data_IF_861019495311
#
_entry.id   IF_861019495311
#
_cell.length_a   1.000
_cell.length_b   1.000
_cell.length_c   1.000
_cell.angle_alpha   90.00
_cell.angle_beta   90.00
_cell.angle_gamma   90.00
#
_symmetry.space_group_name_H-M   'P 1'
#
loop_
_entity.id
_entity.type
_entity.pdbx_description
1 polymer ?
#
# COMPACT_ATOMS: atom_id res chain seq x y z
N UNK A 1 6.55 -85.75 7.67
CA UNK A 1 4.77 -85.31 7.96
C UNK A 1 5.23 -85.05 9.46
N UNK A 2 5.05 -84.32 10.24
CA UNK A 2 4.41 -83.99 11.68
C UNK A 2 4.23 -82.64 11.82
N UNK A 3 3.31 -82.23 12.02
CA UNK A 3 2.63 -81.39 12.30
C UNK A 3 2.59 -81.21 13.88
N UNK A 4 2.90 -80.10 14.27
CA UNK A 4 2.93 -79.81 15.78
C UNK A 4 2.08 -78.44 15.70
N UNK A 5 0.49 -78.38 16.64
CA UNK A 5 0.45 -77.06 17.32
C UNK A 5 0.97 -76.53 18.46
N UNK A 6 0.94 -75.26 19.03
CA UNK A 6 1.14 -74.59 19.65
C UNK A 6 -0.11 -73.50 20.13
N UNK A 7 0.18 -73.61 21.38
CA UNK A 7 -1.38 -72.73 21.63
C UNK A 7 -1.57 -70.96 21.65
N UNK A 8 -2.65 -70.65 21.69
CA UNK A 8 -3.20 -68.88 21.67
C UNK A 8 -3.15 -68.83 23.46
N UNK A 9 -2.46 -68.24 23.60
CA UNK A 9 -2.84 -67.78 24.95
C UNK A 9 -3.03 -66.31 24.90
N UNK A 10 -4.50 -66.30 25.27
CA UNK A 10 -5.15 -64.76 25.30
C UNK A 10 -5.11 -64.42 26.69
N UNK A 11 -4.37 -63.06 26.86
CA UNK A 11 -3.95 -62.39 28.07
C UNK A 11 -4.94 -61.47 28.00
N UNK A 12 -6.30 -61.18 28.80
CA UNK A 12 -7.20 -60.07 29.03
C UNK A 12 -6.59 -58.80 30.18
N UNK A 13 -5.97 -58.07 29.13
CA UNK A 13 -5.14 -56.96 30.34
C UNK A 13 -6.76 -55.88 30.35
N UNK A 14 -6.73 -56.07 31.81
CA UNK A 14 -8.16 -55.32 32.37
C UNK A 14 -7.74 -54.10 31.79
N UNK A 15 -8.47 -53.42 31.53
CA UNK A 15 -8.31 -51.53 31.38
C UNK A 15 -8.96 -51.09 32.43
N UNK A 16 -8.05 -50.14 33.19
CA UNK A 16 -8.20 -49.31 34.22
C UNK A 16 -9.94 -48.98 33.55
N UNK A 17 -11.09 -48.83 34.06
CA UNK A 17 -12.06 -48.03 33.87
C UNK A 17 -11.67 -46.25 34.53
N UNK A 18 -11.62 -45.82 33.78
CA UNK A 18 -11.81 -44.57 33.34
C UNK A 18 -13.41 -44.03 33.74
N UNK A 19 -13.37 -44.20 35.13
CA UNK A 19 -14.45 -43.61 36.01
C UNK A 19 -14.82 -41.71 35.60
N UNK A 20 -15.64 -41.61 34.08
CA UNK A 20 -15.93 -40.42 33.39
C UNK A 20 -17.22 -40.09 34.54
N UNK A 21 -17.04 -39.42 35.48
CA UNK A 21 -18.69 -38.67 35.98
C UNK A 21 -17.78 -37.65 36.60
N UNK A 22 -17.48 -36.15 35.30
CA UNK A 22 -17.83 -35.09 35.58
C UNK A 22 -18.37 -35.12 34.30
N UNK A 23 -19.59 -34.25 34.11
CA UNK A 23 -20.54 -33.60 33.11
C UNK A 23 -19.92 -33.04 32.23
N UNK A 24 -19.89 -33.44 31.04
CA UNK A 24 -18.95 -32.96 29.75
C UNK A 24 -19.05 -31.15 30.44
N UNK A 25 -18.17 -30.28 30.06
CA UNK A 25 -17.99 -29.33 30.00
C UNK A 25 -18.71 -28.64 28.99
N UNK A 26 -19.53 -27.59 29.09
CA UNK A 26 -20.80 -26.69 27.85
C UNK A 26 -20.07 -25.34 27.75
N UNK A 27 -20.03 -24.93 26.24
CA UNK A 27 -19.37 -23.62 26.05
C UNK A 27 -20.79 -22.62 26.42
N UNK A 28 -20.34 -21.76 26.97
CA UNK A 28 -21.10 -20.48 27.17
C UNK A 28 -21.94 -20.10 25.76
N UNK A 29 -23.20 -19.62 25.81
CA UNK A 29 -24.34 -19.25 24.81
C UNK A 29 -23.49 -17.74 24.34
N UNK A 30 -22.53 -17.15 25.53
CA UNK A 30 -21.75 -16.14 24.60
C UNK A 30 -20.43 -16.03 24.73
N UNK A 31 -19.59 -15.60 23.64
CA UNK A 31 -18.14 -15.11 24.60
C UNK A 31 -17.56 -14.68 26.28
N UNK A 32 -17.20 -14.87 26.93
CA UNK A 32 -16.81 -14.58 28.07
C UNK A 32 -15.63 -13.23 28.06
N UNK A 33 -15.20 -12.77 26.53
CA UNK A 33 -13.90 -11.89 26.13
C UNK A 33 -14.10 -11.63 24.53
N UNK A 34 -14.51 -10.58 24.38
CA UNK A 34 -14.39 -9.81 23.06
C UNK A 34 -14.22 -8.47 22.96
N UNK A 35 -12.86 -8.65 22.77
CA UNK A 35 -12.28 -7.30 22.42
C UNK A 35 -11.67 -6.66 21.03
N UNK A 36 -11.76 -5.64 20.91
CA UNK A 36 -11.14 -4.86 19.34
C UNK A 36 -10.58 -3.77 19.64
N UNK A 37 -9.24 -3.84 18.60
CA UNK A 37 -8.39 -3.17 18.62
C UNK A 37 -9.42 -1.15 18.25
N UNK A 38 -8.71 -0.23 18.84
CA UNK A 38 -9.38 1.47 18.68
C UNK A 38 -9.01 2.07 17.47
N UNK A 39 -10.21 2.49 17.20
CA UNK A 39 -10.35 3.52 16.01
C UNK A 39 -9.00 4.62 16.35
N UNK A 40 -8.06 4.77 17.37
CA UNK A 40 -7.47 6.09 17.67
C UNK A 40 -6.12 5.16 16.93
N UNK A 41 -5.86 4.14 16.66
CA UNK A 41 -4.95 3.43 15.94
C UNK A 41 -4.02 2.26 17.18
N UNK A 42 -4.72 2.63 18.64
CA UNK A 42 -3.84 1.41 19.43
C UNK A 42 -4.62 -0.07 19.23
N UNK A 43 -3.86 -0.51 20.12
CA UNK A 43 -4.14 -2.10 20.32
C UNK A 43 -5.25 -1.85 21.50
N UNK A 44 -5.86 -3.35 22.07
CA UNK A 44 -6.38 -3.48 23.16
C UNK A 44 -6.13 -4.74 23.72
N UNK A 45 -5.76 -4.92 24.87
CA UNK A 45 -5.00 -6.16 25.60
C UNK A 45 -6.14 -6.40 26.92
N UNK A 46 -6.43 -7.82 27.25
CA UNK A 46 -7.03 -8.14 28.20
C UNK A 46 -6.13 -9.41 28.85
N UNK A 47 -5.83 -9.37 29.96
CA UNK A 47 -5.02 -11.12 30.50
C UNK A 47 -5.96 -11.64 31.99
N UNK A 48 -6.06 -12.47 31.89
CA UNK A 48 -6.84 -13.45 32.91
C UNK A 48 -6.36 -14.80 33.36
N UNK A 49 -6.57 -15.25 34.08
CA UNK A 49 -6.13 -16.58 35.00
C UNK A 49 -7.64 -17.74 34.39
N UNK A 50 -7.01 -18.89 33.43
CA UNK A 50 -8.23 -19.96 33.37
C UNK A 50 -8.78 -20.30 35.17
N UNK A 51 -9.90 -19.94 35.15
CA UNK A 51 -10.81 -20.26 36.72
C UNK A 51 -10.74 -21.68 36.65
N UNK A 52 -11.30 -22.49 37.87
CA UNK A 52 -10.95 -23.69 38.01
C UNK A 52 -12.57 -24.35 36.94
N UNK A 53 -12.33 -25.73 36.77
CA UNK A 53 -13.90 -26.22 35.89
C UNK A 53 -13.48 -25.75 34.78
N UNK A 54 -12.83 -24.89 34.16
CA UNK A 54 -12.66 -24.58 32.82
C UNK A 54 -11.79 -25.55 31.99
N UNK A 55 -12.49 -26.97 31.30
CA UNK A 55 -11.43 -27.67 30.00
C UNK A 55 -10.93 -27.09 29.22
N UNK A 56 -11.32 -26.22 28.58
CA UNK A 56 -11.25 -25.37 26.84
C UNK A 56 -11.55 -24.59 27.13
N UNK A 57 -10.67 -23.67 25.99
CA UNK A 57 -11.60 -22.31 25.12
C UNK A 57 -11.54 -22.49 23.48
N UNK A 58 -12.54 -22.23 23.35
CA UNK A 58 -12.98 -21.98 21.94
C UNK A 58 -12.68 -20.06 21.31
N UNK A 59 -11.54 -20.14 20.28
CA UNK A 59 -11.34 -18.31 19.98
C UNK A 59 -11.83 -18.38 18.69
N UNK A 60 -11.60 -16.73 18.24
CA UNK A 60 -12.00 -16.17 17.32
C UNK A 60 -10.65 -15.04 17.47
N UNK A 61 -9.69 -15.34 16.81
CA UNK A 61 -9.00 -13.73 15.89
C UNK A 61 -8.81 -13.32 14.72
N UNK A 62 -9.17 -12.27 14.54
CA UNK A 62 -8.96 -11.41 13.43
C UNK A 62 -7.65 -10.07 13.83
N UNK A 63 -6.70 -10.09 12.66
CA UNK A 63 -6.06 -9.38 12.30
C UNK A 63 -6.77 -7.78 11.89
N UNK A 64 -5.98 -6.98 12.04
CA UNK A 64 -5.91 -5.27 11.42
C UNK A 64 -6.57 -5.34 10.64
N UNK A 65 -7.19 -4.55 9.09
CA UNK A 65 -7.24 -4.31 7.96
C UNK A 65 -5.97 -3.32 7.54
N UNK A 66 -5.30 -3.31 6.67
CA UNK A 66 -4.48 -2.36 6.43
C UNK A 66 -5.07 -1.48 5.36
N UNK A 67 -4.74 -0.02 5.55
CA UNK A 67 -5.19 1.47 5.15
C UNK A 67 -5.65 1.58 3.54
N UNK A 68 -6.99 1.60 3.48
CA UNK A 68 -7.62 1.92 1.90
C UNK A 68 -8.18 3.13 1.72
N UNK A 69 -9.05 3.13 0.71
CA UNK A 69 -9.85 4.20 0.03
C UNK A 69 -11.02 3.74 -0.66
N UNK A 70 -11.96 4.84 -1.58
CA UNK A 70 -13.12 4.20 -2.03
C UNK A 70 -12.91 4.13 -3.52
N UNK A 71 -11.43 4.18 -4.07
CA UNK A 71 -11.46 3.62 -5.16
C UNK A 71 -10.34 2.39 -4.74
N UNK A 72 -9.69 2.56 -4.15
CA UNK A 72 -8.72 1.38 -3.97
C UNK A 72 -8.70 0.83 -2.79
N UNK A 73 -8.96 -0.74 -2.25
CA UNK A 73 -9.20 -1.10 -1.12
C UNK A 73 -7.31 -1.19 -0.04
N UNK A 74 -7.77 -1.33 0.89
CA UNK A 74 -6.50 -1.76 1.40
C UNK A 74 -6.53 -3.23 1.47
N UNK A 75 -5.98 -4.30 2.14
CA UNK A 75 -5.83 -5.70 2.59
C UNK A 75 -6.52 -6.07 3.78
N UNK A 76 -7.37 -7.08 3.80
CA UNK A 76 -8.02 -7.69 5.17
C UNK A 76 -7.05 -8.16 5.65
N UNK A 77 -7.42 -7.84 7.09
CA UNK A 77 -6.33 -8.94 8.10
C UNK A 77 -7.02 -10.64 8.46
N UNK A 78 -6.58 -11.22 8.78
CA UNK A 78 -6.17 -12.71 8.93
C UNK A 78 -7.76 -13.04 10.09
N UNK A 79 -8.50 -13.89 9.71
CA UNK A 79 -9.35 -14.61 10.86
C UNK A 79 -8.57 -15.87 11.22
N UNK A 80 -8.30 -16.21 12.36
CA UNK A 80 -7.90 -17.89 12.96
C UNK A 80 -8.64 -17.66 14.50
N UNK A 81 -9.20 -19.22 13.93
CA UNK A 81 -9.93 -20.27 14.90
C UNK A 81 -9.48 -21.42 15.29
N UNK A 82 -10.04 -21.43 16.26
CA UNK A 82 -9.68 -22.87 16.84
C UNK A 82 -10.36 -23.46 18.50
N UNK A 83 -9.96 -24.27 18.88
CA UNK A 83 -10.40 -24.77 20.14
C UNK A 83 -8.47 -25.57 20.78
N UNK A 84 -8.39 -24.99 22.40
CA UNK A 84 -7.56 -25.77 22.83
C UNK A 84 -7.71 -25.52 24.36
N UNK A 85 -7.26 -26.87 24.48
CA UNK A 85 -7.40 -27.23 25.92
C UNK A 85 -6.56 -26.45 26.84
N UNK A 86 -7.13 -25.95 27.90
CA UNK A 86 -6.54 -25.58 29.03
C UNK A 86 -6.64 -26.21 30.45
N UNK A 87 -5.99 -25.38 31.05
CA UNK A 87 -5.28 -26.00 32.66
C UNK A 87 -5.59 -24.70 33.77
N UNK A 88 -6.62 -24.71 34.70
CA UNK A 88 -6.69 -24.22 35.89
C UNK A 88 -5.24 -23.25 36.23
N UNK A 89 -5.10 -21.62 36.21
CA UNK A 89 -4.28 -21.39 36.68
C UNK A 89 -3.51 -21.22 35.57
N UNK A 90 -3.69 -21.13 34.17
CA UNK A 90 -2.51 -20.68 33.24
C UNK A 90 -3.19 -19.41 33.01
N UNK A 91 -2.82 -18.38 32.12
CA UNK A 91 -2.51 -17.00 31.88
C UNK A 91 -3.04 -16.83 30.72
N UNK A 92 -3.56 -16.47 30.17
CA UNK A 92 -4.05 -15.90 28.88
C UNK A 92 -4.09 -14.57 28.78
N UNK A 93 -3.56 -14.61 27.37
CA UNK A 93 -3.23 -12.83 26.87
C UNK A 93 -3.69 -12.82 25.82
N UNK A 94 -5.12 -11.93 25.74
CA UNK A 94 -5.57 -11.43 24.76
C UNK A 94 -5.01 -10.14 23.53
N UNK A 95 -4.55 -10.17 22.45
CA UNK A 95 -4.34 -8.70 21.89
C UNK A 95 -5.13 -8.46 20.74
N UNK A 96 -5.82 -7.48 20.56
CA UNK A 96 -6.85 -7.20 19.96
C UNK A 96 -6.26 -5.78 18.69
N UNK A 97 -5.72 -5.98 17.68
CA UNK A 97 -4.95 -4.96 16.73
C UNK A 97 -6.37 -3.90 16.01
N UNK A 98 -5.28 -2.73 16.24
CA UNK A 98 -6.05 -1.75 15.36
C UNK A 98 -5.56 -2.02 13.90
N UNK A 99 -6.24 -1.63 12.75
CA UNK A 99 -6.24 -1.35 11.34
C UNK A 99 -5.62 -0.28 10.96
N UNK A 100 -4.45 -0.81 10.06
CA UNK A 100 -4.10 0.70 8.86
C UNK A 100 -4.95 1.52 9.06
N UNK A 101 -4.90 2.79 7.98
CA UNK A 101 -5.80 4.16 7.36
C UNK A 101 -4.70 4.57 6.02
N UNK A 102 -5.73 4.73 5.30
CA UNK A 102 -4.91 5.78 4.34
C UNK A 102 -6.02 7.75 4.68
N UNK A 103 -5.58 8.56 3.81
CA UNK A 103 -5.74 9.73 4.39
C UNK A 103 -5.63 10.23 3.03
N UNK A 104 -7.02 10.17 2.18
CA UNK A 104 -6.88 10.52 1.21
C UNK A 104 -8.04 11.56 0.40
N UNK A 105 -8.43 12.59 0.39
CA UNK A 105 -9.39 13.75 -0.40
C UNK A 105 -9.19 14.18 -1.32
N UNK A 106 -10.10 14.34 -2.12
CA UNK A 106 -10.13 15.51 -3.64
C UNK A 106 -10.71 16.72 -2.72
N UNK A 107 -9.77 17.54 -3.51
CA UNK A 107 -9.39 18.79 -3.22
C UNK A 107 -9.53 19.71 -4.42
N UNK A 108 -10.07 21.09 -4.34
CA UNK A 108 -9.41 21.60 -5.36
C UNK A 108 -7.71 22.02 -5.65
N UNK A 109 -7.32 22.31 -6.78
CA UNK A 109 -6.17 22.14 -7.05
C UNK A 109 -6.15 23.58 -7.42
N UNK A 110 -4.84 24.49 -7.17
CA UNK A 110 -4.40 25.62 -7.98
C UNK A 110 -5.03 25.84 -9.59
N UNK A 111 -4.29 24.68 -10.29
CA UNK A 111 -4.93 25.06 -11.61
C UNK A 111 -5.74 23.65 -12.55
N UNK A 112 -5.84 22.72 -11.58
CA UNK A 112 -6.66 21.50 -11.33
C UNK A 112 -8.06 21.67 -10.82
N UNK A 113 -9.42 21.35 -11.47
CA UNK A 113 -9.98 21.01 -10.46
C UNK A 113 -10.65 20.03 -9.45
N UNK A 114 -9.84 19.22 -9.85
CA UNK A 114 -10.17 18.20 -8.28
C UNK A 114 -8.69 17.65 -8.46
N UNK A 115 -8.28 16.98 -7.36
CA UNK A 115 -6.37 16.66 -6.90
C UNK A 115 -6.82 15.76 -5.90
N UNK A 116 -6.02 14.65 -5.43
CA UNK A 116 -5.78 14.06 -4.42
C UNK A 116 -4.87 14.53 -3.58
N UNK A 117 -5.26 14.79 -2.29
CA UNK A 117 -3.91 15.89 -1.69
C UNK A 117 -4.12 14.23 -0.47
N UNK A 118 -3.21 13.60 0.25
CA UNK A 118 -2.70 12.39 1.26
C UNK A 118 -2.22 12.93 2.13
N UNK A 119 -2.07 12.42 3.65
CA UNK A 119 -0.99 12.85 4.08
C UNK A 119 -0.29 11.77 5.13
N UNK A 120 0.31 11.68 5.92
CA UNK A 120 1.01 10.47 6.85
C UNK A 120 0.11 10.02 7.41
N UNK A 121 0.32 8.41 7.78
CA UNK A 121 -0.48 7.86 8.28
C UNK A 121 0.50 6.41 8.86
N UNK A 122 -0.26 6.54 10.41
CA UNK A 122 0.65 5.09 11.34
C UNK A 122 -0.43 3.68 10.90
N UNK A 123 0.68 3.28 11.49
CA UNK A 123 0.28 2.06 10.97
C UNK A 123 -0.73 1.31 12.19
N UNK A 124 -1.70 0.44 12.58
CA UNK A 124 -2.36 -0.28 13.41
C UNK A 124 -1.54 -0.55 14.97
N UNK A 125 -1.62 -0.61 15.57
CA UNK A 125 -0.81 -1.14 16.51
C UNK A 125 -1.16 -2.31 17.18
N UNK A 126 -0.88 -3.78 17.73
CA UNK A 126 -1.07 -4.50 17.42
C UNK A 126 -0.30 -5.65 18.10
N UNK A 127 -0.23 -7.14 18.29
CA UNK A 127 0.78 -7.95 18.64
C UNK A 127 2.50 -7.59 17.95
N UNK A 128 2.25 -7.42 16.72
CA UNK A 128 2.90 -6.98 15.95
C UNK A 128 2.42 -5.81 15.41
N UNK A 129 3.18 -4.59 14.99
CA UNK A 129 2.36 -3.26 14.35
C UNK A 129 2.78 -3.38 13.01
N UNK A 130 1.71 -3.04 12.14
CA UNK A 130 1.64 -2.69 11.16
C UNK A 130 2.59 -1.55 10.72
N UNK A 131 3.12 -1.50 9.34
CA UNK A 131 3.78 -0.62 8.68
C UNK A 131 3.15 1.01 8.62
N UNK A 132 4.27 1.92 9.32
CA UNK A 132 3.79 3.40 8.95
C UNK A 132 3.92 4.14 7.24
N UNK A 133 3.53 5.25 7.57
CA UNK A 133 3.99 5.84 5.95
C UNK A 133 3.92 7.18 6.39
N UNK A 134 5.10 7.67 6.60
CA UNK A 134 5.78 8.59 7.33
C UNK A 134 6.03 9.85 6.75
N UNK A 135 6.21 11.07 7.10
CA UNK A 135 6.59 12.19 6.12
C UNK A 135 7.72 12.30 5.82
N UNK A 136 7.51 12.39 4.93
CA UNK A 136 9.71 12.79 3.73
C UNK A 136 9.19 14.24 2.67
N UNK A 137 9.99 15.07 3.25
CA UNK A 137 10.40 16.07 2.74
C UNK A 137 11.11 15.73 1.18
N UNK A 138 10.94 16.46 0.46
CA UNK A 138 11.72 16.85 -0.78
C UNK A 138 13.31 17.64 -0.02
N UNK A 139 14.70 17.11 -0.44
CA UNK A 139 15.77 17.69 -0.32
C UNK A 139 15.47 19.23 -0.52
N UNK A 140 16.01 19.77 1.14
CA UNK A 140 15.99 21.04 1.19
C UNK A 140 16.69 22.26 -0.06
N UNK A 141 17.53 21.72 -0.35
CA UNK A 141 18.45 22.05 -1.34
C UNK A 141 17.64 22.38 -2.81
N UNK A 142 17.02 21.39 -3.27
CA UNK A 142 15.98 21.29 -4.25
C UNK A 142 14.87 21.96 -4.57
N UNK A 143 14.24 21.70 -2.81
CA UNK A 143 12.88 22.96 -2.85
C UNK A 143 13.20 24.20 -3.02
N UNK A 144 14.88 24.54 -2.38
CA UNK A 144 15.06 25.88 -2.54
C UNK A 144 15.33 26.81 -4.10
N UNK A 145 15.73 25.55 -4.62
CA UNK A 145 15.81 26.03 -6.68
C UNK A 145 14.71 25.80 -7.28
N UNK A 146 13.73 24.78 -7.10
CA UNK A 146 12.52 25.06 -7.31
C UNK A 146 11.77 26.70 -7.04
N UNK A 147 11.81 26.86 -5.53
CA UNK A 147 11.16 28.16 -5.03
C UNK A 147 11.76 29.37 -5.39
N UNK A 148 13.32 29.39 -5.82
CA UNK A 148 13.15 30.36 -6.76
C UNK A 148 12.98 31.13 -7.95
N UNK A 149 12.36 29.52 -8.50
CA UNK A 149 11.60 30.57 -9.97
C UNK A 149 10.25 30.09 -9.70
N UNK A 150 9.55 29.39 -8.63
CA UNK A 150 8.32 29.58 -8.74
C UNK A 150 7.98 29.33 -6.67
N UNK A 151 8.03 29.77 -5.98
CA UNK A 151 7.32 29.65 -4.59
C UNK A 151 6.46 29.69 -4.06
N UNK A 152 4.96 30.18 -5.34
CA UNK A 152 3.79 30.12 -4.73
C UNK A 152 3.18 28.18 -4.68
N UNK A 153 2.05 28.44 -4.14
CA UNK A 153 1.80 26.65 -4.47
C UNK A 153 1.75 26.66 -5.82
N UNK A 154 1.71 25.49 -6.61
CA UNK A 154 1.52 24.94 -7.79
C UNK A 154 1.22 23.04 -7.94
N UNK A 155 0.06 22.97 -8.65
CA UNK A 155 -0.20 21.35 -9.22
C UNK A 155 1.10 20.66 -9.45
N UNK A 156 2.17 21.52 -9.43
CA UNK A 156 3.32 20.48 -9.82
C UNK A 156 4.52 20.31 -8.53
N UNK A 157 3.52 20.93 -6.95
CA UNK A 157 4.22 20.67 -6.31
C UNK A 157 3.37 19.64 -5.44
N UNK A 158 3.91 18.31 -5.20
CA UNK A 158 3.38 17.15 -4.46
C UNK A 158 3.91 16.81 -3.08
N UNK A 159 3.53 16.19 -2.47
CA UNK A 159 3.43 15.10 -1.72
C UNK A 159 2.55 13.86 -1.50
N UNK A 160 2.66 12.56 -1.81
CA UNK A 160 1.88 11.28 -1.54
C UNK A 160 1.97 10.29 -0.32
N UNK A 161 1.30 9.97 0.03
CA UNK A 161 1.32 8.80 1.29
C UNK A 161 0.37 7.68 0.51
N UNK A 162 0.76 6.59 0.55
CA UNK A 162 -0.03 5.24 0.55
C UNK A 162 -0.52 4.95 1.55
N UNK A 163 -1.50 3.65 1.85
CA UNK A 163 -1.85 3.22 3.42
C UNK A 163 -0.74 2.78 4.18
N UNK A 164 -1.11 3.17 5.31
CA UNK A 164 -0.72 1.99 6.30
C UNK A 164 -1.30 0.79 6.50
N UNK A 165 -0.29 -0.26 7.12
CA UNK A 165 -0.74 -1.49 7.08
C UNK A 165 -0.92 -1.87 8.60
N UNK A 166 -1.84 -2.57 8.79
CA UNK A 166 -2.97 -3.25 9.44
C UNK A 166 -1.72 -4.04 10.96
N UNK A 167 -2.24 -3.89 12.30
CA UNK A 167 -1.55 -4.69 13.23
C UNK A 167 -2.07 -6.07 13.23
N UNK A 168 -1.28 -7.12 13.57
CA UNK A 168 -1.75 -8.46 14.23
C UNK A 168 -2.46 -8.46 15.29
N UNK A 169 -3.55 -9.84 15.26
CA UNK A 169 -3.60 -9.99 17.39
C UNK A 169 -3.29 -11.10 17.03
N UNK A 170 -3.87 -11.61 18.26
CA UNK A 170 -2.71 -12.73 18.78
C UNK A 170 -3.59 -13.41 20.44
N UNK A 171 -3.77 -14.42 20.11
CA UNK A 171 -4.03 -15.52 21.62
C UNK A 171 -2.47 -16.10 22.10
N UNK A 172 -2.56 -15.85 23.53
CA UNK A 172 -1.19 -15.66 23.89
C UNK A 172 -1.28 -17.02 25.17
N UNK A 173 -0.84 -18.45 25.64
CA UNK A 173 -0.70 -18.88 26.94
C UNK A 173 0.49 -19.39 27.50
N UNK A 174 0.09 -18.27 28.80
CA UNK A 174 1.35 -18.77 29.79
C UNK A 174 3.12 -18.11 29.26
N UNK A 175 2.31 -16.81 28.00
CA UNK A 175 3.68 -16.50 27.13
C UNK A 175 4.35 -17.09 25.93
N UNK A 176 3.49 -18.09 25.63
CA UNK A 176 3.88 -18.58 24.01
C UNK A 176 2.25 -18.80 23.02
N UNK A 177 2.77 -17.61 22.18
CA UNK A 177 1.62 -17.42 21.08
C UNK A 177 1.23 -18.91 20.78
N UNK A 178 -0.45 -18.83 20.50
CA UNK A 178 -0.99 -19.84 20.07
C UNK A 178 -2.08 -20.17 18.69
N UNK A 179 -2.44 -18.22 18.58
CA UNK A 179 -3.29 -18.10 17.43
C UNK A 179 -2.38 -16.53 17.13
N UNK A 180 -1.84 -15.99 15.80
CA UNK A 180 -1.59 -15.08 15.32
C UNK A 180 -2.03 -14.85 14.24
N UNK A 181 -3.36 -13.82 13.74
CA UNK A 181 -3.72 -13.20 13.05
C UNK A 181 -3.08 -12.23 12.90
N UNK A 182 -2.64 -12.26 11.22
CA UNK A 182 -1.72 -11.69 10.47
C UNK A 182 -2.46 -10.09 10.06
N UNK A 183 -2.00 -9.03 9.84
CA UNK A 183 -2.92 -7.56 9.06
C UNK A 183 -2.66 -7.84 7.76
N UNK A 184 -3.69 -7.17 7.32
CA UNK A 184 -3.48 -6.58 5.90
C UNK A 184 -2.66 -5.62 5.50
N UNK A 185 -2.02 -5.43 4.32
CA UNK A 185 -1.07 -4.62 3.82
C UNK A 185 -1.86 -3.25 3.24
N UNK A 186 -1.27 -1.76 3.60
CA UNK A 186 -1.79 -0.91 3.00
C UNK A 186 -1.89 -0.52 1.29
N UNK A 187 -2.85 -0.03 0.66
CA UNK A 187 -3.20 0.41 -0.82
C UNK A 187 -2.77 1.39 -1.18
N UNK A 188 -1.35 1.27 -2.15
CA UNK A 188 -0.69 2.08 -2.99
C UNK A 188 -1.28 3.48 -3.46
N UNK A 189 -0.44 4.17 -4.25
CA UNK A 189 -0.93 5.58 -4.72
C UNK A 189 -0.26 5.62 -6.13
N UNK A 190 -0.86 6.62 -6.51
CA UNK A 190 -0.60 7.03 -8.18
C UNK A 190 -1.20 8.80 -8.30
N UNK A 191 0.06 9.32 -8.85
CA UNK A 191 -0.81 10.64 -9.47
C UNK A 191 -0.09 11.34 -10.27
N UNK A 192 -0.38 12.53 -11.24
CA UNK A 192 0.74 12.81 -12.62
C UNK A 192 0.65 14.52 -12.45
N UNK A 193 1.10 15.32 -11.76
CA UNK A 193 1.25 16.34 -12.57
C UNK A 193 1.93 16.45 -13.39
N UNK A 194 1.84 18.06 -14.53
CA UNK A 194 2.38 18.29 -15.46
C UNK A 194 1.88 19.34 -15.92
N UNK A 195 2.99 19.79 -17.14
CA UNK A 195 2.43 21.03 -18.07
C UNK A 195 1.33 20.61 -18.65
N UNK A 196 0.49 21.35 -18.46
CA UNK A 196 -0.83 21.17 -19.99
C UNK A 196 -1.09 22.28 -21.11
N UNK A 197 -1.00 21.69 -22.41
CA UNK A 197 -1.68 22.86 -23.22
C UNK A 197 -2.51 23.40 -22.84
N UNK A 198 -2.85 24.38 -23.66
CA UNK A 198 -3.94 25.28 -23.64
C UNK A 198 -4.88 24.50 -23.72
N UNK A 199 -6.43 24.30 -23.40
CA UNK A 199 -6.98 23.68 -22.63
C UNK A 199 -8.31 23.85 -23.61
N UNK A 200 -8.68 24.86 -24.09
CA UNK A 200 -10.14 25.21 -24.84
C UNK A 200 -9.83 26.74 -25.63
N UNK A 201 -10.86 26.99 -26.54
CA UNK A 201 -10.85 27.99 -27.22
C UNK A 201 -9.56 28.35 -28.57
N UNK A 202 -9.75 29.42 -28.92
CA UNK A 202 -9.39 29.66 -30.33
C UNK A 202 -7.53 29.41 -30.51
N UNK A 203 -7.17 29.22 -29.19
CA UNK A 203 -5.70 28.82 -29.15
C UNK A 203 -5.62 27.33 -28.69
N UNK A 204 -6.36 26.43 -28.84
CA UNK A 204 -6.11 24.80 -28.44
C UNK A 204 -5.73 24.40 -29.84
N UNK A 205 -4.67 23.67 -29.22
CA UNK A 205 -4.10 22.86 -30.53
C UNK A 205 -4.29 21.63 -30.22
N UNK A 206 -5.63 20.91 -30.86
CA UNK A 206 -5.83 19.66 -31.02
C UNK A 206 -4.65 18.59 -31.17
N UNK A 207 -3.54 18.86 -32.00
CA UNK A 207 -2.40 17.95 -32.53
C UNK A 207 -1.36 18.02 -31.47
N UNK A 208 -1.49 18.89 -30.63
CA UNK A 208 -0.66 19.15 -29.22
C UNK A 208 -0.61 17.54 -28.75
N UNK A 209 0.79 17.36 -28.17
CA UNK A 209 0.72 16.55 -27.16
C UNK A 209 0.99 16.46 -26.11
N UNK A 210 1.06 15.91 -24.98
CA UNK A 210 1.01 16.17 -23.50
C UNK A 210 2.04 15.43 -23.14
N UNK A 211 2.86 15.20 -21.95
CA UNK A 211 3.14 14.07 -21.25
C UNK A 211 2.34 13.54 -19.90
N UNK A 212 1.12 13.74 -20.71
CA UNK A 212 0.59 12.85 -19.86
C UNK A 212 0.55 11.06 -19.55
N UNK A 213 -0.39 10.61 -18.87
CA UNK A 213 -0.75 9.20 -18.72
C UNK A 213 -1.91 9.01 -19.14
N UNK A 214 -2.47 7.46 -19.44
CA UNK A 214 -3.96 7.23 -19.80
C UNK A 214 -4.54 7.06 -18.48
N UNK A 215 -6.12 7.62 -18.52
CA UNK A 215 -7.37 7.03 -17.01
C UNK A 215 -6.99 5.96 -16.58
N UNK A 216 -7.04 5.26 -15.50
CA UNK A 216 -7.55 3.98 -15.22
C UNK A 216 -8.29 3.46 -16.06
N UNK A 217 -9.53 4.17 -16.38
CA UNK A 217 -10.82 3.27 -17.19
C UNK A 217 -9.93 3.52 -19.16
N UNK A 218 -8.82 3.24 -19.16
CA UNK A 218 -8.69 3.77 -20.63
C UNK A 218 -8.59 2.13 -21.03
N UNK A 219 -9.71 2.42 -22.37
CA UNK A 219 -10.32 0.55 -22.61
C UNK A 219 -8.97 -0.12 -23.56
N UNK A 220 -8.03 0.40 -24.13
CA UNK A 220 -6.69 0.00 -24.65
C UNK A 220 -5.80 -0.56 -23.91
N UNK A 221 -5.48 0.25 -23.25
CA UNK A 221 -4.22 -0.07 -21.92
C UNK A 221 -4.69 -0.42 -20.26
N UNK A 222 -4.52 -1.65 -19.32
CA UNK A 222 -4.49 -1.86 -18.34
C UNK A 222 -4.10 -0.81 -17.50
N UNK A 223 -4.65 0.18 -16.44
CA UNK A 223 -3.58 0.72 -15.91
C UNK A 223 -4.26 0.29 -14.47
N UNK A 224 -3.54 0.43 -13.15
CA UNK A 224 -3.48 -0.46 -12.12
C UNK A 224 -3.42 0.33 -10.76
N UNK A 225 -4.26 0.85 -10.02
CA UNK A 225 -3.86 1.50 -8.69
C UNK A 225 -3.98 0.37 -7.67
N UNK A 226 -2.95 0.30 -7.22
CA UNK A 226 -2.56 -1.32 -6.63
C UNK A 226 -3.14 -1.57 -4.85
N UNK A 227 -3.98 -2.68 -5.03
CA UNK A 227 -4.68 -3.03 -3.89
C UNK A 227 -3.90 -3.78 -2.76
N UNK A 228 -4.20 -3.37 -1.27
CA UNK A 228 -3.01 -4.08 -0.29
C UNK A 228 -3.22 -5.48 -0.22
N UNK A 229 -2.45 -6.14 0.36
CA UNK A 229 -2.43 -7.89 0.00
C UNK A 229 -2.97 -8.03 1.44
N UNK A 230 -4.03 -9.28 1.49
CA UNK A 230 -5.13 -9.77 2.19
C UNK A 230 -4.20 -10.91 3.01
N UNK A 231 -4.05 -10.65 4.47
CA UNK A 231 -4.10 -12.05 5.10
C UNK A 231 -5.04 -13.49 5.04
N UNK A 232 -5.10 -13.86 4.39
CA UNK A 232 -5.88 -15.02 4.19
C UNK A 232 -5.62 -16.72 4.23
N UNK A 233 -3.97 -16.68 4.65
CA UNK A 233 -3.50 -17.93 4.94
C UNK A 233 -2.97 -17.78 5.70
N UNK A 234 -1.75 -19.10 5.90
CA UNK A 234 -0.42 -18.58 6.97
C UNK A 234 0.41 -17.73 6.19
N UNK A 235 0.69 -18.08 5.08
CA UNK A 235 1.36 -16.87 4.39
C UNK A 235 0.40 -16.16 4.15
N UNK A 236 1.24 -14.63 4.17
CA UNK A 236 0.29 -13.62 3.92
C UNK A 236 0.00 -13.48 1.79
N UNK A 237 -0.71 -12.90 1.47
CA UNK A 237 -0.86 -12.56 0.24
C UNK A 237 0.60 -11.62 -0.13
N UNK A 238 0.87 -11.65 -1.53
CA UNK A 238 1.63 -10.56 -2.14
C UNK A 238 0.66 -9.20 -2.46
N UNK A 239 1.40 -8.02 -2.73
CA UNK A 239 0.30 -6.86 -2.99
C UNK A 239 0.98 -6.68 -4.71
N UNK A 240 -0.80 -6.49 -5.23
CA UNK A 240 -0.54 -5.98 -6.45
C UNK A 240 0.64 -4.79 -7.04
N UNK A 241 1.32 -5.53 -8.30
CA UNK A 241 1.94 -4.19 -8.83
C UNK A 241 0.92 -3.46 -9.35
N UNK A 242 1.58 -1.96 -9.06
CA UNK A 242 0.84 -0.35 -10.04
C UNK A 242 1.41 -0.28 -11.24
N UNK A 243 0.50 -0.33 -12.28
CA UNK A 243 0.77 -0.17 -14.09
C UNK A 243 0.46 1.41 -14.27
N UNK A 244 0.97 1.68 -14.92
CA UNK A 244 1.12 3.47 -15.73
C UNK A 244 1.51 3.18 -16.99
N UNK A 245 0.33 3.92 -17.94
CA UNK A 245 1.15 4.17 -19.29
C UNK A 245 1.27 5.83 -19.87
N UNK A 246 2.13 6.37 -20.18
CA UNK A 246 2.02 7.67 -20.75
C UNK A 246 1.35 7.46 -22.54
N UNK A 247 0.63 8.14 -21.80
CA UNK A 247 -0.50 8.88 -23.80
C UNK A 247 0.14 8.68 -24.90
N UNK A 248 1.62 9.55 -25.02
CA UNK A 248 1.98 9.30 -26.02
C UNK A 248 2.89 7.71 -26.20
N UNK A 249 2.99 7.37 -25.23
CA UNK A 249 3.91 5.74 -25.54
C UNK A 249 2.97 4.54 -25.78
N UNK A 250 1.44 4.86 -25.70
CA UNK A 250 0.16 3.77 -26.01
C UNK A 250 0.48 2.96 -27.10
N UNK A 251 0.61 3.64 -28.26
CA UNK A 251 0.28 3.14 -29.37
C UNK A 251 1.92 2.04 -29.74
N UNK A 252 2.92 1.81 -28.18
CA UNK A 252 3.75 1.19 -28.78
C UNK A 252 4.03 0.05 -27.28
N UNK A 253 2.67 0.01 -26.63
CA UNK A 253 2.04 -0.37 -25.55
C UNK A 253 2.74 -1.69 -25.53
N UNK A 254 4.08 -2.71 -24.38
CA UNK A 254 4.39 -4.00 -24.17
C UNK A 254 4.53 -3.89 -22.51
N UNK A 255 5.01 -5.21 -22.24
CA UNK A 255 5.25 -5.17 -20.41
C UNK A 255 6.22 -4.40 -20.54
N UNK A 256 7.50 -4.10 -21.51
CA UNK A 256 8.43 -3.36 -21.11
C UNK A 256 7.97 -1.87 -21.13
N UNK A 257 7.67 -1.31 -21.69
CA UNK A 257 7.19 -0.03 -22.15
C UNK A 257 6.09 0.08 -21.01
N UNK A 258 5.79 -0.68 -20.22
CA UNK A 258 4.54 -0.59 -18.79
C UNK A 258 5.15 0.52 -17.51
N UNK A 259 4.99 1.39 -17.45
CA UNK A 259 5.12 1.85 -15.84
C UNK A 259 5.16 1.12 -14.44
N UNK A 260 5.73 0.29 -14.33
CA UNK A 260 5.56 -0.81 -13.11
C UNK A 260 6.14 -0.32 -11.99
N UNK A 261 5.47 -0.44 -10.48
CA UNK A 261 6.06 -0.60 -9.71
C UNK A 261 5.53 -1.45 -8.43
N UNK A 262 6.70 -2.70 -8.36
CA UNK A 262 6.23 -3.47 -7.32
C UNK A 262 5.62 -3.51 -6.44
N UNK A 263 4.44 -4.06 -5.61
CA UNK A 263 4.11 -4.30 -3.95
C UNK A 263 4.65 -4.78 -3.43
N UNK A 264 5.05 -4.96 -1.87
CA UNK A 264 5.64 -5.78 -1.09
C UNK A 264 5.11 -7.43 -0.76
N UNK A 265 6.14 -8.10 -0.95
CA UNK A 265 5.64 -9.48 -0.13
C UNK A 265 4.88 -10.18 0.53
N UNK A 266 3.77 -10.65 1.11
CA UNK A 266 3.59 -11.39 2.34
C UNK A 266 4.44 -12.00 3.20
N UNK A 267 4.55 -12.18 4.82
CA UNK A 267 5.25 -12.94 5.31
C UNK A 267 5.03 -13.83 5.48
N UNK A 268 5.67 -15.27 5.86
CA UNK A 268 5.87 -16.39 5.75
C UNK A 268 6.32 -17.56 6.79
N UNK A 269 5.77 -17.84 7.78
CA UNK A 269 6.40 -18.61 8.65
C UNK A 269 7.91 -18.31 9.63
N UNK A 270 7.26 -17.26 9.88
CA UNK A 270 7.96 -16.35 10.48
C UNK A 270 8.70 -15.37 10.23
N UNK A 271 9.18 -15.72 8.65
CA UNK A 271 10.09 -14.80 7.71
C UNK A 271 9.21 -13.73 7.64
N UNK A 272 9.38 -12.58 7.71
CA UNK A 272 8.83 -11.31 6.91
C UNK A 272 9.52 -11.39 5.38
N UNK A 273 8.03 -10.58 5.11
CA UNK A 273 8.16 -10.62 3.29
C UNK A 273 9.19 -10.00 2.90
N UNK A 274 9.89 -10.07 1.29
CA UNK A 274 10.31 -9.03 0.92
C UNK A 274 9.96 -8.00 0.58
N UNK A 275 10.67 -6.11 0.25
CA UNK A 275 10.08 -5.10 0.18
C UNK A 275 9.58 -5.34 -1.59
N UNK A 276 8.92 -4.39 -1.85
CA UNK A 276 8.58 -4.22 -3.48
C UNK A 276 10.40 -4.04 -4.51
N UNK A 277 10.22 -4.91 -5.57
CA UNK A 277 11.52 -4.50 -6.52
C UNK A 277 11.40 -3.24 -6.53
N UNK A 278 12.75 -2.77 -6.37
CA UNK A 278 13.04 -1.49 -6.84
C UNK A 278 12.92 -1.23 -8.51
N UNK A 279 11.91 0.16 -8.81
CA UNK A 279 11.54 -0.20 -10.52
C UNK A 279 12.34 1.10 -10.98
N UNK A 280 12.20 0.99 -12.37
CA UNK A 280 13.00 1.28 -13.03
C UNK A 280 12.66 3.23 -13.45
N UNK A 281 13.88 3.70 -13.75
CA UNK A 281 13.63 5.27 -14.01
C UNK A 281 14.02 5.59 -15.28
N UNK A 282 14.42 5.24 -15.86
CA UNK A 282 14.35 5.61 -17.71
C UNK A 282 15.51 6.43 -17.73
N UNK A 283 15.99 7.00 -16.99
CA UNK A 283 16.66 8.72 -16.58
C UNK A 283 17.79 8.24 -17.74
N UNK A 284 18.15 7.80 -18.32
CA UNK A 284 19.08 7.71 -19.64
C UNK A 284 18.49 7.65 -21.07
N UNK A 285 17.18 7.57 -20.95
CA UNK A 285 16.76 7.43 -22.33
C UNK A 285 16.09 8.98 -22.56
N UNK A 286 17.18 9.46 -23.42
CA UNK A 286 16.83 10.95 -23.76
C UNK A 286 15.52 11.16 -24.54
N UNK A 287 15.33 10.06 -25.37
CA UNK A 287 14.36 10.20 -26.95
C UNK A 287 13.79 8.64 -26.81
N UNK A 288 12.34 8.39 -26.21
CA UNK A 288 11.63 7.33 -26.92
C UNK A 288 10.53 7.59 -27.67
N UNK A 289 11.14 6.67 -28.87
CA UNK A 289 9.80 6.41 -30.06
C UNK A 289 9.78 8.02 -30.74
N UNK A 290 10.45 8.66 -30.41
CA UNK A 290 10.85 10.28 -30.86
C UNK A 290 10.04 11.36 -30.13
N UNK A 291 9.27 10.64 -29.04
CA UNK A 291 8.06 11.67 -28.24
C UNK A 291 8.20 12.54 -26.88
N UNK A 292 8.96 11.26 -26.36
CA UNK A 292 9.02 11.59 -24.78
C UNK A 292 10.49 11.16 -24.38
N UNK A 293 11.05 12.33 -23.19
CA UNK A 293 12.25 11.79 -22.79
C UNK A 293 12.30 12.28 -20.94
N UNK A 294 13.28 11.44 -20.44
CA UNK A 294 13.46 11.00 -19.52
C UNK A 294 15.10 11.89 -18.80
N UNK A 295 15.57 12.34 -19.78
CA UNK A 295 16.57 13.16 -19.33
C UNK A 295 16.73 14.67 -19.34
N UNK A 296 17.24 15.67 -18.48
CA UNK A 296 17.78 17.03 -18.65
C UNK A 296 17.92 17.39 -20.10
N UNK A 297 17.03 18.12 -21.01
CA UNK A 297 17.25 19.20 -22.06
C UNK A 297 16.60 20.35 -21.97
N UNK A 298 17.09 20.88 -23.09
CA UNK A 298 16.40 22.10 -23.65
C UNK A 298 16.10 23.37 -22.50
N UNK A 299 17.35 23.24 -21.71
CA UNK A 299 17.39 23.91 -20.78
C UNK A 299 16.43 23.95 -19.25
N UNK A 300 15.97 22.77 -19.50
CA UNK A 300 15.57 22.15 -18.48
C UNK A 300 15.31 21.02 -17.98
N UNK A 301 15.56 21.25 -16.58
CA UNK A 301 16.14 19.83 -15.83
C UNK A 301 15.26 19.14 -15.49
N UNK A 302 15.45 17.83 -15.70
CA UNK A 302 14.72 16.73 -14.68
C UNK A 302 15.46 15.29 -13.57
N UNK A 303 14.59 15.69 -13.15
CA UNK A 303 15.29 14.21 -12.00
C UNK A 303 14.14 13.62 -11.59
N UNK A 304 14.63 12.08 -11.82
CA UNK A 304 14.09 11.10 -11.17
C UNK A 304 14.07 10.22 -9.88
N UNK A 305 13.56 9.58 -9.00
CA UNK A 305 14.43 8.55 -8.25
C UNK A 305 13.16 7.41 -7.95
N UNK A 306 13.76 6.33 -7.64
CA UNK A 306 13.14 5.26 -6.87
C UNK A 306 14.18 4.49 -6.03
N UNK A 307 12.71 3.90 -5.25
CA UNK A 307 13.29 3.23 -4.01
C UNK A 307 12.50 1.53 -3.97
N UNK A 308 13.49 0.41 -3.61
CA UNK A 308 13.05 -0.77 -3.29
C UNK A 308 12.17 -0.72 -2.15
N UNK A 309 11.38 -1.38 -2.05
CA UNK A 309 10.48 -1.87 -0.74
C UNK A 309 11.74 -2.35 0.51
N UNK A 310 11.15 -2.18 1.71
CA UNK A 310 11.58 -2.43 2.69
C UNK A 310 10.65 -4.30 3.52
N UNK A 311 11.85 -5.17 4.01
CA UNK A 311 11.33 -6.34 3.91
C UNK A 311 10.56 -5.80 5.67
N UNK A 312 9.63 -6.83 5.59
CA UNK A 312 9.01 -7.06 7.41
C UNK A 312 10.01 -7.88 7.48
N UNK A 313 9.42 -7.68 9.18
CA UNK A 313 10.01 -8.25 10.41
C UNK A 313 9.87 -9.74 10.79
N UNK A 314 10.72 -10.34 11.33
CA UNK A 314 10.50 -11.85 11.27
C UNK A 314 9.99 -11.80 13.13
N UNK A 315 9.65 -13.34 13.32
CA UNK A 315 9.03 -13.70 14.56
C UNK A 315 7.54 -13.74 14.31
N UNK A 316 6.30 -13.69 16.26
CA UNK A 316 5.39 -14.30 15.93
C UNK A 316 4.95 -12.71 15.75
N UNK A 317 5.73 -11.61 16.60
CA UNK A 317 5.52 -10.56 16.33
C UNK A 317 6.20 -9.41 15.01
N UNK A 318 6.30 -10.09 14.12
CA UNK A 318 6.72 -9.45 13.52
C UNK A 318 6.16 -8.24 12.72
N UNK A 319 6.51 -6.97 12.56
CA UNK A 319 6.61 -5.77 12.16
C UNK A 319 6.29 -5.50 11.09
N UNK A 320 4.90 -4.97 10.17
CA UNK A 320 5.32 -4.35 9.09
C UNK A 320 6.12 -3.79 8.17
N UNK A 321 6.63 -3.57 7.07
CA UNK A 321 8.16 -2.72 6.79
C UNK A 321 7.10 -1.34 5.98
N UNK A 322 7.78 -0.14 7.11
CA UNK A 322 7.47 0.98 6.43
C UNK A 322 7.27 1.18 4.99
N UNK A 323 6.40 2.31 5.23
CA UNK A 323 6.68 2.50 3.58
C UNK A 323 7.86 3.51 3.25
N UNK A 324 8.31 3.05 2.26
CA UNK A 324 9.72 3.85 1.46
C UNK A 324 9.17 4.91 0.22
N UNK A 325 10.68 6.14 -0.02
CA UNK A 325 10.13 7.48 -0.31
C UNK A 325 10.97 7.34 -1.55
N UNK A 326 10.42 8.01 -2.17
CA UNK A 326 10.91 8.62 -3.77
C UNK A 326 10.63 10.26 -4.17
N UNK A 327 11.41 10.96 -4.75
CA UNK A 327 10.95 12.31 -5.11
C UNK A 327 11.22 12.21 -6.62
N UNK A 328 10.51 13.14 -7.56
CA UNK A 328 11.55 14.10 -9.06
C UNK A 328 11.47 15.28 -8.87
N UNK A 329 12.00 15.99 -9.41
CA UNK A 329 11.61 17.45 -9.30
C UNK A 329 12.14 17.98 -11.47
N UNK A 330 11.35 19.35 -11.78
CA UNK A 330 11.73 19.81 -12.68
C UNK A 330 11.90 20.92 -12.43
N UNK A 331 12.99 21.76 -13.31
CA UNK A 331 13.53 22.95 -13.08
C UNK A 331 13.32 23.58 -14.44
N UNK A 332 13.08 24.77 -14.98
CA UNK A 332 12.81 25.46 -16.24
C UNK A 332 13.90 26.49 -15.60
N UNK A 333 15.13 26.53 -16.68
CA UNK A 333 16.58 27.47 -16.80
C UNK A 333 16.49 28.27 -17.93
N UNK A 334 15.67 28.36 -18.95
CA UNK A 334 15.00 29.30 -19.91
C UNK A 334 14.93 30.48 -19.65
N UNK A 335 15.29 31.36 -20.52
CA UNK A 335 14.90 32.76 -19.93
C UNK A 335 13.61 33.51 -19.95
N UNK A 336 13.43 33.64 -18.82
CA UNK A 336 12.34 33.88 -18.21
C UNK A 336 11.68 35.30 -19.24
N UNK A 337 12.17 35.93 -19.87
CA UNK A 337 11.87 37.19 -20.50
C UNK A 337 11.46 36.66 -21.70
N UNK A 338 11.58 35.62 -22.22
CA UNK A 338 10.79 34.86 -23.50
C UNK A 338 9.66 34.13 -23.07
N UNK A 339 8.90 34.18 -23.36
CA UNK A 339 7.74 33.86 -23.17
C UNK A 339 7.21 33.00 -24.27
N UNK A 340 6.11 32.04 -23.99
CA UNK A 340 6.25 31.11 -25.15
C UNK A 340 4.59 31.87 -25.89
N UNK A 341 5.00 32.19 -27.12
CA UNK A 341 3.91 32.47 -28.16
C UNK A 341 2.90 31.86 -28.29
N UNK A 342 1.82 32.04 -28.56
CA UNK A 342 0.70 30.91 -29.27
C UNK A 342 -0.08 31.50 -29.84
N UNK A 343 -0.55 31.35 -31.41
CA UNK A 343 -1.18 31.95 -31.87
C UNK A 343 -2.40 31.39 -32.43
N UNK A 344 -4.04 32.01 -32.71
CA UNK A 344 -4.82 31.24 -32.64
C UNK A 344 -5.01 30.06 -34.07
N UNK A 345 -5.57 28.94 -33.41
CA UNK A 345 -5.10 27.82 -34.05
C UNK A 345 -6.65 27.11 -34.87
N UNK A 346 -7.63 28.11 -34.33
CA UNK A 346 -8.89 27.74 -35.17
C UNK A 346 -10.21 29.09 -35.09
N UNK A 347 -10.18 29.43 -36.59
CA UNK A 347 -9.73 29.43 -37.40
C UNK A 347 -8.25 29.59 -37.09
N UNK A 348 -6.79 29.41 -37.90
CA UNK A 348 -5.68 29.57 -38.12
C UNK A 348 -5.89 31.15 -38.33
N UNK A 349 -4.78 31.99 -37.69
CA UNK A 349 -4.24 33.10 -38.03
C UNK A 349 -3.02 33.73 -37.19
N UNK A 350 -2.28 33.44 -37.88
CA UNK A 350 -0.50 33.98 -37.34
C UNK A 350 -0.61 35.20 -37.01
N UNK A 351 -1.43 36.48 -37.07
CA UNK A 351 -1.36 37.84 -36.78
C UNK A 351 -2.14 37.46 -35.23
N UNK A 352 -2.95 36.75 -34.89
CA UNK A 352 -3.74 36.49 -33.56
C UNK A 352 -3.21 35.50 -32.95
N UNK A 353 -2.20 36.96 -31.87
CA UNK A 353 -1.28 35.92 -31.07
C UNK A 353 -1.65 36.23 -29.70
N UNK A 354 -1.27 35.72 -28.72
CA UNK A 354 -0.91 35.61 -27.02
C UNK A 354 0.02 35.19 -26.84
N UNK A 355 0.57 35.01 -25.34
CA UNK A 355 1.71 34.48 -24.86
C UNK A 355 1.09 33.89 -23.73
N UNK A 356 1.82 32.86 -22.97
CA UNK A 356 1.57 32.11 -21.70
C UNK A 356 2.41 33.21 -20.85
N UNK A 357 1.99 33.74 -19.71
CA UNK A 357 2.15 34.94 -18.83
C UNK A 357 3.51 34.43 -18.01
N UNK A 358 3.88 35.45 -17.55
CA UNK A 358 5.07 35.26 -17.11
C UNK A 358 4.78 33.98 -15.94
N UNK A 359 3.83 34.78 -14.90
CA UNK A 359 3.84 33.34 -13.49
C UNK A 359 2.82 32.31 -13.87
N UNK A 360 1.97 32.32 -15.09
CA UNK A 360 1.80 30.95 -15.76
C UNK A 360 2.90 29.88 -16.21
N UNK A 361 3.96 30.84 -16.72
CA UNK A 361 5.20 29.92 -17.04
C UNK A 361 6.14 29.30 -16.08
N UNK A 362 6.34 30.49 -14.94
CA UNK A 362 7.34 29.87 -13.65
C UNK A 362 6.54 28.64 -13.16
N UNK A 363 5.11 28.78 -13.11
CA UNK A 363 4.30 27.72 -12.35
C UNK A 363 4.24 26.50 -12.79
N UNK A 364 3.93 26.33 -14.28
CA UNK A 364 3.91 25.36 -15.05
C UNK A 364 4.84 24.55 -14.92
N UNK A 365 6.24 24.86 -15.66
CA UNK A 365 7.66 24.36 -15.78
C UNK A 365 8.31 24.21 -14.93
N UNK A 366 7.95 24.37 -13.56
CA UNK A 366 8.79 24.24 -12.20
C UNK A 366 7.89 23.34 -11.07
N UNK A 367 8.76 22.64 -10.48
CA UNK A 367 7.85 21.76 -9.63
C UNK A 367 9.05 20.33 -8.46
N UNK A 368 8.58 20.45 -7.70
CA UNK A 368 8.82 19.05 -7.55
C UNK A 368 8.24 18.19 -6.66
N UNK A 369 8.30 16.85 -6.19
CA UNK A 369 6.89 15.99 -5.99
C UNK A 369 7.89 14.95 -5.38
N UNK A 370 6.84 13.92 -4.10
CA UNK A 370 7.00 13.39 -3.56
C UNK A 370 6.26 11.96 -3.78
N UNK A 371 6.41 10.48 -3.39
CA UNK A 371 5.98 9.56 -3.08
C UNK A 371 6.01 8.73 -1.98
N UNK A 372 5.32 8.72 -0.83
CA UNK A 372 6.05 7.40 0.06
C UNK A 372 5.03 5.98 -0.67
N UNK A 373 5.56 4.64 -0.39
CA UNK A 373 4.80 3.46 -0.68
C UNK A 373 4.13 2.95 0.46
N UNK A 374 3.19 2.46 0.35
CA UNK A 374 2.38 1.57 1.29
C UNK A 374 3.04 0.62 2.07
N UNK A 375 2.55 0.53 3.50
CA UNK A 375 3.48 -0.13 4.60
C UNK A 375 2.93 -1.87 4.60
N UNK A 376 3.81 -2.22 5.34
CA UNK A 376 3.33 -4.18 4.81
C UNK A 376 2.20 -4.15 6.48
N UNK A 377 1.54 -5.31 6.35
CA UNK A 377 0.59 -5.72 7.59
C UNK A 377 1.35 -6.45 8.11
N UNK A 378 1.35 -6.91 9.66
CA UNK A 378 2.63 -7.53 10.73
C UNK A 378 1.75 -8.73 10.91
N UNK A 379 2.40 -9.79 11.25
CA UNK A 379 2.14 -11.09 11.64
C UNK A 379 3.14 -11.98 11.90
N UNK A 380 2.88 -13.35 11.77
CA UNK A 380 4.33 -14.14 11.64
C UNK A 380 4.90 -14.31 10.33
N UNK A 381 6.06 -13.31 10.88
CA UNK A 381 6.86 -12.68 9.91
C UNK A 381 5.50 -11.26 9.39
N UNK A 382 6.22 -10.35 9.42
CA UNK A 382 5.47 -9.20 8.44
C UNK A 382 5.83 -8.88 7.36
N UNK A 383 4.80 -8.49 6.46
CA UNK A 383 4.70 -7.96 5.03
C UNK A 383 5.64 -7.07 5.17
N UNK A 384 6.07 -7.17 3.83
CA UNK A 384 7.24 -6.04 3.03
C UNK A 384 6.53 -5.06 2.33
N UNK A 385 7.30 -3.72 2.50
CA UNK A 385 6.58 -2.16 1.78
C UNK A 385 6.81 -2.66 0.57
N UNK A 386 5.53 -1.74 -0.73
CA UNK A 386 5.75 -1.52 -1.58
C UNK A 386 6.92 -0.59 -1.86
N UNK A 387 7.30 -0.79 -3.26
CA UNK A 387 7.94 0.03 -3.90
C UNK A 387 7.73 1.33 -4.01
N UNK A 388 8.53 2.67 -4.68
CA UNK A 388 8.21 3.88 -4.59
C UNK A 388 9.31 4.38 -6.10
N UNK A 389 8.72 5.31 -6.98
CA UNK A 389 8.82 6.38 -8.14
C UNK A 389 7.98 6.90 -7.77
N UNK A 390 9.48 8.74 -7.76
CA UNK A 390 9.00 10.14 -8.59
C UNK A 390 9.90 9.87 -9.89
N UNK A 391 9.34 10.02 -11.13
CA UNK A 391 9.53 10.00 -12.52
C UNK A 391 9.44 11.88 -13.35
N UNK A 392 10.24 12.12 -13.53
CA UNK A 392 9.98 13.39 -14.21
C UNK A 392 10.41 13.18 -15.71
N UNK A 393 9.31 13.65 -16.73
CA UNK A 393 9.21 13.39 -17.85
C UNK A 393 9.31 14.44 -18.87
N UNK A 394 10.03 14.30 -19.86
CA UNK A 394 9.64 15.77 -21.08
C UNK A 394 9.12 15.60 -22.89
N UNK A 395 8.68 15.94 -22.92
CA UNK A 395 7.81 15.97 -24.53
C UNK A 395 9.23 15.82 -25.02
N UNK A 396 9.59 15.56 -26.50
CA UNK A 396 10.66 15.60 -27.31
C UNK A 396 10.20 15.95 -28.62
N UNK A 397 9.57 15.64 -29.16
CA UNK A 397 8.94 15.78 -30.40
C UNK A 397 8.63 17.19 -30.67
N UNK A 398 8.04 18.17 -29.95
CA UNK A 398 7.74 19.26 -29.97
C UNK A 398 7.63 20.38 -28.82
N UNK A 399 7.47 21.54 -28.87
CA UNK A 399 7.82 23.13 -28.24
C UNK A 399 6.53 22.69 -28.02
N UNK A 400 6.09 23.46 -26.48
CA UNK A 400 4.89 23.97 -25.74
C UNK A 400 3.48 24.18 -26.76
N UNK A 401 2.35 23.52 -26.51
CA UNK A 401 1.54 24.09 -27.40
C UNK A 401 1.35 23.19 -28.38
N UNK A 402 2.73 21.70 -28.82
CA UNK A 402 2.51 21.73 -30.14
C UNK A 402 3.07 22.39 -31.05
N UNK A 403 3.35 24.04 -30.79
CA UNK A 403 3.07 24.98 -32.02
C UNK A 403 5.12 25.50 -32.57
N UNK A 404 4.75 25.80 -33.31
CA UNK A 404 6.15 26.07 -34.91
C UNK A 404 6.38 27.38 -35.16
N UNK A 405 6.06 28.79 -34.11
CA UNK A 405 6.71 30.11 -34.20
C UNK A 405 8.42 29.43 -33.65
N UNK A 406 8.99 30.32 -34.29
CA UNK A 406 10.46 30.76 -33.58
C UNK A 406 10.80 31.06 -32.28
N UNK A 407 9.83 31.74 -31.57
CA UNK A 407 9.67 32.14 -30.61
C UNK A 407 9.83 31.04 -29.27
N UNK A 408 9.85 29.87 -29.41
CA UNK A 408 9.64 29.02 -28.30
C UNK A 408 10.85 28.13 -27.67
N UNK A 409 10.72 28.38 -26.44
CA UNK A 409 11.80 27.93 -25.54
C UNK A 409 11.40 26.68 -25.07
N UNK A 410 10.20 26.10 -24.16
CA UNK A 410 10.01 25.40 -23.47
C UNK A 410 9.25 23.79 -24.18
N UNK A 411 9.17 23.03 -23.87
CA UNK A 411 8.42 21.79 -23.55
C UNK A 411 8.01 21.18 -22.72
N UNK A 412 6.87 20.83 -23.08
CA UNK A 412 6.05 19.78 -21.93
C UNK A 412 6.64 18.97 -20.80
N UNK A 413 6.66 19.49 -19.52
CA UNK A 413 6.97 18.40 -18.65
C UNK A 413 5.98 17.68 -17.54
N UNK A 414 6.26 16.82 -17.39
CA UNK A 414 5.75 16.10 -16.00
C UNK A 414 6.12 15.40 -15.26
N UNK A 415 5.74 14.55 -13.95
CA UNK A 415 6.02 13.91 -12.77
C UNK A 415 5.24 12.79 -13.57
N UNK A 416 5.31 11.17 -13.24
CA UNK A 416 4.68 10.79 -12.85
C UNK A 416 4.91 10.07 -11.00
N UNK A 417 4.49 9.95 -10.44
CA UNK A 417 4.52 9.57 -8.93
C UNK A 417 3.68 7.89 -8.73
N UNK A 418 4.36 6.98 -8.42
CA UNK A 418 3.96 5.87 -8.11
C UNK A 418 4.46 5.64 -6.87
N UNK A 419 3.50 4.59 -6.23
CA UNK A 419 4.01 4.14 -5.24
C UNK A 419 3.61 2.79 -5.02
N UNK A 420 3.70 1.45 -4.65
CA UNK A 420 3.11 -0.04 -4.46
C UNK A 420 2.86 -0.27 -3.54
N UNK A 421 1.30 -1.33 -3.66
CA UNK A 421 0.80 -1.42 -1.92
C UNK A 421 1.67 -2.31 -1.55
N UNK A 422 1.19 -2.56 0.31
CA UNK A 422 2.36 -3.63 1.07
C UNK A 422 1.44 -4.71 1.05
N UNK A 423 2.41 -5.56 1.27
CA UNK A 423 2.23 -7.04 1.37
C UNK A 423 1.82 -7.17 2.99
N UNK A 424 1.46 -8.30 3.04
CA UNK A 424 0.28 -8.90 3.91
C UNK A 424 0.89 -9.97 5.05
N UNK A 425 0.66 -9.70 6.40
CA UNK A 425 1.53 -10.43 7.48
C UNK A 425 0.95 -12.00 7.38
N UNK A 426 2.14 -12.42 7.85
CA UNK A 426 1.89 -14.23 7.65
C UNK A 426 0.74 -14.50 9.17
N UNK A 427 0.44 -15.56 9.42
CA UNK A 427 -0.61 -15.78 10.05
C UNK A 427 -0.04 -17.20 10.67
N UNK A 428 -0.14 -17.52 11.88
CA UNK A 428 -0.17 -19.16 12.78
C UNK A 428 -1.23 -19.39 13.52
N UNK A 429 -1.15 -21.13 13.92
CA UNK A 429 -1.69 -21.71 14.76
C UNK A 429 -1.15 -22.71 15.26
N UNK A 430 -1.34 -22.73 16.36
CA UNK A 430 -0.10 -24.06 16.97
C UNK A 430 -1.30 -25.60 16.76
N UNK A 431 0.03 -26.16 16.71
CA UNK A 431 -0.44 -27.54 16.10
C UNK A 431 -1.44 -28.43 17.06
N UNK A 432 -1.25 -27.98 18.47
CA UNK A 432 -2.31 -28.35 19.75
C UNK A 432 -3.48 -27.73 19.61
N UNK A 433 -3.81 -26.77 18.59
CA UNK A 433 -5.27 -26.38 17.90
C UNK A 433 -6.29 -27.24 17.52
N UNK A 434 -7.44 -27.94 18.12
CA UNK A 434 -8.08 -28.76 17.16
C UNK A 434 -8.59 -27.43 16.55
N UNK A 435 -9.30 -28.36 15.24
CA UNK A 435 -10.39 -27.30 14.48
C UNK A 435 -9.65 -26.03 13.81
N UNK A 436 -8.02 -25.87 13.92
CA UNK A 436 -7.52 -24.62 13.75
C UNK A 436 -7.41 -24.38 12.13
N UNK A 437 -8.35 -23.23 11.62
CA UNK A 437 -8.24 -22.69 10.62
C UNK A 437 -7.78 -21.22 10.28
N UNK A 438 -7.46 -20.88 9.27
CA UNK A 438 -6.96 -19.18 9.08
C UNK A 438 -7.31 -19.05 7.76
N UNK A 439 -8.38 -18.25 7.61
CA UNK A 439 -9.16 -17.68 6.79
C UNK A 439 -8.97 -16.15 6.65
N UNK A 440 -9.72 -14.99 5.78
CA UNK A 440 -9.71 -13.73 5.87
C UNK A 440 -11.06 -13.56 6.65
N UNK A 441 -10.36 -12.43 7.36
CA UNK A 441 -11.21 -11.63 8.71
C UNK A 441 -12.59 -10.79 7.76
N UNK A 442 -12.79 -10.73 6.59
CA UNK A 442 -13.30 -9.67 5.93
C UNK A 442 -13.33 -7.81 5.84
N UNK A 443 -12.71 -8.06 6.37
CA UNK A 443 -12.46 -6.45 7.01
C UNK A 443 -11.63 -5.17 6.40
N UNK A 444 -11.34 -5.93 5.16
CA UNK A 444 -10.48 -5.01 3.44
C UNK A 444 -11.32 -3.19 4.42
N UNK A 445 -10.20 -2.37 4.55
CA UNK A 445 -10.42 -0.75 4.21
C UNK A 445 -10.94 -0.31 3.30
N UNK A 446 -12.08 0.14 2.98
CA UNK A 446 -12.74 1.08 1.86
C UNK A 446 -13.50 2.16 1.91
N UNK A 447 -12.52 2.32 2.61
CA UNK A 447 -12.69 4.35 3.36
C UNK A 447 -11.99 4.80 3.60
N UNK A 448 -11.33 5.71 3.30
CA UNK A 448 -10.50 7.00 4.07
C UNK A 448 -10.62 7.58 4.94
N UNK A 449 -9.38 7.16 6.06
CA UNK A 449 -9.53 8.32 7.24
C UNK A 449 -10.25 7.15 8.16
N UNK A 450 -10.96 6.29 7.79
CA UNK A 450 -11.55 4.87 8.88
C UNK A 450 -10.18 3.56 8.94
N UNK A 451 -10.24 3.70 10.40
CA UNK A 451 -9.38 1.95 10.63
C UNK A 451 -10.36 0.75 11.00
N UNK A 452 -10.16 -0.41 10.14
CA UNK A 452 -11.07 -1.62 10.63
C UNK A 452 -10.02 -2.55 11.46
N UNK A 453 -10.82 -2.12 12.39
CA UNK A 453 -10.00 -3.29 13.56
C UNK A 453 -10.08 -4.94 13.25
N UNK A 454 -9.01 -5.32 14.10
CA UNK A 454 -8.81 -6.70 14.98
C UNK A 454 -9.80 -6.60 15.92
N UNK A 455 -10.31 -8.17 16.19
CA UNK A 455 -11.10 -8.69 17.21
C UNK A 455 -10.34 -9.88 18.19
N UNK A 456 -10.34 -9.75 19.14
CA UNK A 456 -10.21 -11.50 19.68
C UNK A 456 -11.90 -11.96 20.68
N UNK A 457 -12.50 -12.69 20.80
CA UNK A 457 -13.57 -13.74 21.33
C UNK A 457 -12.75 -14.67 21.94
N UNK A 458 -12.87 -14.89 22.86
CA UNK A 458 -12.93 -15.96 23.80
C UNK A 458 -14.02 -16.93 23.62
N UNK A 459 -14.48 -17.84 23.82
CA UNK A 459 -15.67 -18.49 25.09
C UNK A 459 -15.26 -19.75 25.69
N UNK A 460 -15.64 -19.60 26.95
CA UNK A 460 -15.26 -20.94 27.95
C UNK A 460 -16.15 -22.26 27.87
N UNK A 461 -15.42 -23.44 27.76
CA UNK A 461 -16.22 -24.66 28.06
C UNK A 461 -15.72 -25.05 29.79
N UNK A 462 -17.20 -24.94 30.41
CA UNK A 462 -17.43 -24.73 31.76
C UNK A 462 -17.87 -26.26 32.16
N UNK A 463 -17.62 -26.95 32.92
CA UNK A 463 -18.21 -27.84 34.10
C UNK A 463 -19.19 -27.25 34.97
N UNK A 464 -20.15 -28.33 35.40
CA UNK A 464 -21.01 -27.34 36.74
C UNK A 464 -20.91 -27.32 37.65
#
# INVERSE_FOLDING_TARGET
GAAWAAPVVAASAAVPAFAASSEPCKYAAAPKFNISGQPSGAKDTVKFTIPAKVDSIRFEVAGGAGGGSNQVPGGSGALVTGEIPVKEGQVIELVAASGGVAYLESVRGVDSPSLWQTRPATGGKGYGNGGDVNEQPVPADVKAQVDANWSKPSDMKRYLYGGSGGGSSALIINGTPVAVAGGGGGAGIRTQPGTNNMPSGKYYNPKAVDASTTRLSDPDVKSVLPAGASASAAAGDDAETSISHYTVLKPFTNERTAMKVAGGKGGNGGQGGAGGEQPLLYSTLGNVNGVLGFKSQNKQELFSSATAGDRGGSGFDGKGADGVFAYSYQIDNNDISKLEIVHATNPVNLNDKTNLDKDSTLKSFNGYQTVVSAGGGAGYGGGGSGAARGLSSIITSQKWNGNEEPTRYRQNVSALLQAGAGGAGGSFVAPSVAEGTITSANNAAKQSGVRNPGYVKVTLCERA
#
